data_IF_239789427743
#
_entry.id   IF_239789427743
#
_cell.length_a   1.000
_cell.length_b   1.000
_cell.length_c   1.000
_cell.angle_alpha   90.00
_cell.angle_beta   90.00
_cell.angle_gamma   90.00
#
_symmetry.space_group_name_H-M   'P 1'
#
loop_
_entity.id
_entity.type
_entity.pdbx_description
1 polymer ?
#
# COMPACT_ATOMS: atom_id res chain seq x y z
N UNK A 1 -10.26 -14.23 -7.91
CA UNK A 1 -10.55 -12.59 -7.09
C UNK A 1 -9.36 -12.12 -6.84
N UNK A 2 -9.30 -10.74 -7.70
CA UNK A 2 -7.53 -10.19 -7.91
C UNK A 2 -8.00 -9.08 -6.64
N UNK A 3 -6.65 -9.48 -5.78
CA UNK A 3 -6.35 -8.38 -4.97
C UNK A 3 -5.76 -7.53 -5.80
N UNK A 4 -6.51 -5.73 -5.58
CA UNK A 4 -6.50 -4.72 -6.51
C UNK A 4 -4.82 -4.33 -5.80
N UNK A 5 -4.19 -4.29 -6.77
CA UNK A 5 -2.49 -4.38 -6.73
C UNK A 5 -2.40 -2.81 -5.75
N UNK A 6 -1.56 -3.25 -4.68
CA UNK A 6 -1.14 -2.15 -4.46
C UNK A 6 -1.80 -0.50 -3.74
N UNK A 7 -2.93 -0.66 -2.24
CA UNK A 7 -2.68 0.77 -1.99
C UNK A 7 -2.15 1.27 -0.74
N UNK A 8 -1.56 2.37 -0.71
CA UNK A 8 -0.96 2.80 0.65
C UNK A 8 -1.63 3.70 1.49
N UNK A 9 -1.78 3.21 2.59
CA UNK A 9 -2.61 4.67 3.70
C UNK A 9 -1.75 6.11 3.92
N UNK A 10 -1.78 6.71 3.23
CA UNK A 10 -0.93 8.25 3.93
C UNK A 10 -2.00 9.21 4.66
N UNK A 11 -1.10 9.77 5.08
CA UNK A 11 -1.42 10.96 6.01
C UNK A 11 -1.97 12.27 5.35
N UNK A 12 -3.17 12.96 5.41
CA UNK A 12 -2.82 14.10 4.69
C UNK A 12 -2.19 15.24 5.59
N UNK A 13 -1.55 16.48 4.48
CA UNK A 13 -0.82 17.40 5.03
C UNK A 13 -1.70 18.93 4.66
N UNK A 14 -2.54 18.51 3.60
CA UNK A 14 -3.58 19.48 3.81
C UNK A 14 -4.96 19.22 3.32
N UNK A 15 -6.37 19.76 3.49
CA UNK A 15 -7.40 19.77 3.00
C UNK A 15 -7.26 19.11 1.44
N UNK A 16 -8.08 17.75 1.51
CA UNK A 16 -8.19 17.08 0.35
C UNK A 16 -9.77 16.77 0.11
N UNK A 17 -10.69 16.97 -1.19
CA UNK A 17 -11.40 16.76 -1.46
C UNK A 17 -11.77 15.36 -2.47
N UNK A 18 -12.34 14.33 -1.98
CA UNK A 18 -12.26 13.08 -2.97
C UNK A 18 -13.45 12.50 -2.33
N UNK A 19 -14.10 12.37 -3.71
CA UNK A 19 -15.70 11.44 -3.80
C UNK A 19 -16.54 12.72 -3.40
N UNK A 20 -16.58 13.75 -2.99
CA UNK A 20 -17.29 14.66 -2.50
C UNK A 20 -17.49 14.78 -0.81
N UNK A 21 -16.10 14.01 -0.53
CA UNK A 21 -15.85 14.01 1.16
C UNK A 21 -14.81 14.84 1.08
N UNK A 22 -15.13 16.06 2.40
CA UNK A 22 -14.06 16.51 2.50
C UNK A 22 -12.94 16.43 3.85
N UNK A 23 -11.91 15.84 3.37
CA UNK A 23 -10.64 15.56 3.93
C UNK A 23 -9.92 16.14 4.93
N UNK A 24 -9.68 16.36 5.94
CA UNK A 24 -8.97 17.22 6.81
C UNK A 24 -8.03 16.17 6.83
N UNK A 25 -6.55 17.85 6.87
CA UNK A 25 -5.37 17.46 7.47
C UNK A 25 -5.30 16.70 8.96
N UNK A 26 -4.20 16.16 8.62
CA UNK A 26 -4.21 14.86 9.98
C UNK A 26 -5.01 13.55 9.61
N UNK A 27 -6.28 13.11 8.55
CA UNK A 27 -6.55 11.93 7.99
C UNK A 27 -6.40 11.27 7.07
N UNK A 28 -5.61 9.82 7.67
CA UNK A 28 -5.53 8.86 7.18
C UNK A 28 -6.49 8.18 5.65
N UNK A 29 -5.65 8.51 4.61
CA UNK A 29 -6.69 7.80 3.41
C UNK A 29 -6.23 6.46 3.09
N UNK A 30 -6.41 5.03 2.62
CA UNK A 30 -6.24 4.58 1.85
C UNK A 30 -6.54 5.01 0.06
N UNK A 31 -5.14 5.08 -0.46
CA UNK A 31 -5.11 5.49 -2.29
C UNK A 31 -4.26 4.33 -2.56
N UNK A 32 -4.66 4.47 -3.79
CA UNK A 32 -3.61 3.33 -4.71
C UNK A 32 -2.15 4.18 -4.86
N UNK A 33 -1.31 3.09 -5.05
CA UNK A 33 0.20 3.72 -4.95
C UNK A 33 0.39 4.75 -6.03
N UNK A 34 -0.43 4.38 -7.18
CA UNK A 34 0.02 5.77 -8.35
C UNK A 34 -0.44 6.77 -7.90
N UNK A 35 -1.80 7.00 -7.08
CA UNK A 35 -2.37 8.22 -6.47
C UNK A 35 -1.62 8.76 -5.58
N UNK A 36 -0.94 7.74 -4.57
CA UNK A 36 -0.47 8.49 -3.42
C UNK A 36 0.91 9.26 -3.73
N UNK A 37 1.86 7.92 -5.24
CA UNK A 37 2.70 9.03 -5.65
C UNK A 37 2.48 10.50 -6.50
N UNK A 38 1.32 10.67 -6.75
CA UNK A 38 0.94 12.04 -7.24
C UNK A 38 0.43 12.67 -5.86
N UNK A 39 -0.08 12.55 -4.97
CA UNK A 39 -0.19 13.22 -3.44
C UNK A 39 0.64 13.46 -3.11
N UNK A 40 2.18 12.64 -2.64
CA UNK A 40 3.29 13.10 -2.48
C UNK A 40 4.01 14.14 -3.29
N UNK A 41 4.04 13.94 -4.40
CA UNK A 41 4.73 15.18 -5.26
C UNK A 41 4.05 16.70 -5.44
N UNK A 42 2.41 16.42 -5.07
CA UNK A 42 1.74 17.38 -4.96
C UNK A 42 2.18 17.78 -3.44
N UNK A 43 2.61 18.06 -2.64
CA UNK A 43 2.97 17.79 -1.43
C UNK A 43 1.72 17.94 -0.19
N UNK A 44 0.67 17.04 -0.52
CA UNK A 44 -0.60 16.63 -0.27
C UNK A 44 -0.34 16.05 1.34
N UNK A 45 0.98 15.06 0.78
CA UNK A 45 1.03 13.87 2.11
C UNK A 45 1.87 14.79 3.55
N UNK A 46 1.54 14.54 4.68
CA UNK A 46 2.34 14.35 6.01
C UNK A 46 3.28 13.97 6.18
N UNK A 47 4.09 14.68 6.57
CA UNK A 47 5.71 13.97 7.17
C UNK A 47 6.46 12.96 5.63
N UNK A 48 5.79 13.31 4.20
CA UNK A 48 7.11 12.88 3.30
C UNK A 48 7.53 13.68 2.47
N UNK A 49 9.01 14.16 2.37
CA UNK A 49 9.16 15.18 1.36
C UNK A 49 9.00 14.87 -0.36
N UNK A 50 8.63 15.62 -0.96
CA UNK A 50 8.44 15.23 -2.39
C UNK A 50 9.43 15.77 -3.45
N UNK A 51 10.42 16.02 -2.84
CA UNK A 51 11.72 15.86 -3.55
C UNK A 51 13.01 14.81 -3.60
N UNK A 52 12.99 14.40 -2.06
CA UNK A 52 13.48 13.49 -1.51
C UNK A 52 12.80 11.88 -1.90
N UNK A 53 13.40 11.35 -3.20
CA UNK A 53 13.02 9.99 -4.06
C UNK A 53 12.88 8.39 -2.76
N UNK A 54 13.97 8.69 -1.96
CA UNK A 54 13.94 7.86 -0.88
C UNK A 54 12.37 7.77 0.11
N UNK A 55 12.19 9.00 0.96
CA UNK A 55 10.78 9.08 1.13
C UNK A 55 9.80 9.17 0.49
N UNK A 56 9.79 9.38 -0.52
CA UNK A 56 8.59 8.57 -1.76
C UNK A 56 8.67 7.14 -1.97
N UNK A 57 9.74 6.46 -1.98
CA UNK A 57 10.02 5.45 -2.14
C UNK A 57 9.51 4.61 -0.52
N UNK A 58 9.83 5.00 0.42
CA UNK A 58 9.99 4.79 1.78
C UNK A 58 8.19 4.52 1.97
N UNK A 59 7.29 5.75 2.18
CA UNK A 59 6.44 6.13 2.10
C UNK A 59 5.43 5.07 1.19
N UNK A 60 5.38 4.63 -0.09
CA UNK A 60 5.05 3.71 -1.04
C UNK A 60 5.47 2.03 -0.58
N UNK A 61 6.14 2.01 -0.03
CA UNK A 61 7.02 0.56 -0.01
C UNK A 61 6.49 0.22 1.41
N UNK A 62 5.94 1.00 2.33
CA UNK A 62 5.27 0.51 3.59
C UNK A 62 3.95 0.02 3.37
N UNK A 63 3.42 0.22 2.05
CA UNK A 63 1.72 -0.87 2.01
C UNK A 63 2.77 -1.74 0.84
N UNK A 64 3.47 -1.96 0.17
CA UNK A 64 3.94 -3.12 -0.80
C UNK A 64 4.54 -4.42 0.46
N UNK A 65 4.87 -3.76 1.58
CA UNK A 65 5.39 -5.11 2.11
C UNK A 65 4.27 -5.54 2.89
N UNK A 66 2.70 -5.06 3.30
CA UNK A 66 1.57 -5.88 3.32
C UNK A 66 1.28 -7.02 2.06
N UNK A 67 2.47 -7.55 1.23
CA UNK A 67 1.86 -8.81 0.77
C UNK A 67 1.41 -9.75 2.08
N UNK A 68 0.78 -10.39 1.76
CA UNK A 68 0.27 -11.45 2.45
C UNK A 68 1.02 -12.95 2.59
N UNK A 69 2.48 -12.46 3.55
CA UNK A 69 3.57 -13.37 3.74
C UNK A 69 2.72 -14.66 4.20
N UNK A 70 1.98 -15.57 4.18
CA UNK A 70 1.39 -16.39 4.68
C UNK A 70 0.24 -16.78 3.78
N UNK A 71 0.22 -18.24 4.03
CA UNK A 71 1.70 -19.29 3.29
C UNK A 71 0.87 -20.39 2.64
N UNK A 72 1.51 -20.83 1.18
CA UNK A 72 1.69 -22.18 0.26
C UNK A 72 0.99 -23.35 1.13
N UNK A 73 0.20 -23.61 1.18
CA UNK A 73 -0.24 -25.32 1.51
C UNK A 73 1.01 -25.93 0.53
N UNK A 74 1.46 -26.72 1.78
CA UNK A 74 3.29 -27.49 1.10
C UNK A 74 2.71 -28.74 -0.49
N UNK A 75 2.60 -27.99 -1.08
CA UNK A 75 2.68 -29.06 -1.98
C UNK A 75 4.15 -29.62 -2.52
N UNK A 76 4.24 -30.79 -1.90
CA UNK A 76 5.16 -31.91 -2.47
C UNK A 76 5.72 -32.64 -1.24
N UNK A 77 4.58 -33.83 -1.37
CA UNK A 77 4.98 -35.27 -1.21
C UNK A 77 4.62 -36.56 -1.94
N UNK A 78 4.26 -36.73 -2.72
CA UNK A 78 3.94 -37.85 -3.68
C UNK A 78 4.81 -38.53 -3.23
N UNK A 79 4.81 -39.35 -1.95
CA UNK A 79 5.13 -41.23 -2.12
C UNK A 79 4.09 -41.58 -1.78
N UNK A 80 3.85 -42.35 -2.89
CA UNK A 80 4.30 -43.54 -3.35
C UNK A 80 3.71 -44.68 -2.79
N UNK A 81 2.91 -45.55 -3.13
CA UNK A 81 2.51 -47.40 -2.52
C UNK A 81 2.69 -47.77 -1.52
N UNK A 82 1.10 -48.16 -0.90
CA UNK A 82 1.19 -49.59 -1.19
C UNK A 82 1.54 -50.27 0.36
N UNK A 83 0.51 -51.18 1.12
CA UNK A 83 1.02 -52.39 2.15
C UNK A 83 0.38 -51.37 3.84
N UNK A 84 -0.52 -51.63 4.33
CA UNK A 84 -0.62 -52.87 4.89
C UNK A 84 -2.53 -52.83 5.50
#
# INVERSE_FOLDING_TARGET
>A
MAAAPGTVRITLAHHFDRDGAQLLPGDEIDVPTHEARKLITAGYVAGVDPNDPEAVAKALATAAERKPSMAKPPANKAAGRASE
#
